data_IF_973764874269
#
_entry.id   IF_973764874269
#
_cell.length_a   1.000
_cell.length_b   1.000
_cell.length_c   1.000
_cell.angle_alpha   90.00
_cell.angle_beta   90.00
_cell.angle_gamma   90.00
#
_symmetry.space_group_name_H-M   'P 1'
#
loop_
_entity.id
_entity.type
_entity.pdbx_description
1 polymer ?
#
# COMPACT_ATOMS: atom_id res chain seq x y z
N UNK A 1 -21.52 13.31 -13.74
CA UNK A 1 -20.05 12.78 -13.99
C UNK A 1 -19.10 13.74 -13.21
N UNK A 2 -19.19 14.61 -12.76
CA UNK A 2 -17.94 15.58 -11.96
C UNK A 2 -17.68 15.14 -10.53
N UNK A 3 -19.12 14.73 -9.71
CA UNK A 3 -18.88 14.51 -7.87
C UNK A 3 -17.86 12.85 -8.62
N UNK A 4 -18.07 11.95 -9.62
CA UNK A 4 -17.72 10.76 -9.76
C UNK A 4 -15.68 11.02 -9.89
N UNK A 5 -15.81 11.99 -11.00
CA UNK A 5 -14.33 12.33 -10.99
C UNK A 5 -13.67 12.80 -9.92
N UNK A 6 -14.53 13.62 -9.43
CA UNK A 6 -13.56 14.09 -8.31
C UNK A 6 -13.34 12.88 -6.87
N UNK A 7 -14.21 12.33 -7.03
CA UNK A 7 -13.86 10.87 -6.17
C UNK A 7 -13.06 9.96 -6.71
N UNK A 8 -12.59 9.93 -7.67
CA UNK A 8 -11.60 8.94 -8.40
C UNK A 8 -10.12 9.58 -8.66
N UNK A 9 -10.36 10.59 -8.33
CA UNK A 9 -9.02 11.55 -8.27
C UNK A 9 -8.26 11.16 -7.14
N UNK A 10 -9.17 11.43 -6.04
CA UNK A 10 -8.77 11.25 -4.47
C UNK A 10 -7.87 10.01 -4.19
N UNK A 11 -8.67 8.93 -4.91
CA UNK A 11 -8.06 7.66 -4.90
C UNK A 11 -6.42 7.14 -5.77
N UNK A 12 -6.96 8.07 -6.99
CA UNK A 12 -5.77 7.97 -8.10
C UNK A 12 -4.62 8.69 -7.00
N UNK A 13 -4.47 10.16 -6.83
CA UNK A 13 -3.55 10.56 -6.09
C UNK A 13 -3.72 9.56 -5.02
N UNK A 14 -3.97 8.48 -3.80
CA UNK A 14 -3.35 8.01 -3.14
C UNK A 14 -2.62 6.65 -4.03
N UNK A 15 -2.62 6.26 -4.45
CA UNK A 15 -2.20 5.17 -5.65
C UNK A 15 -1.48 5.54 -6.46
N UNK A 16 -0.88 6.92 -6.93
CA UNK A 16 0.20 7.24 -7.42
C UNK A 16 1.03 7.73 -6.03
N UNK A 17 0.98 8.09 -5.13
CA UNK A 17 1.60 8.73 -4.04
C UNK A 17 2.51 7.18 -3.26
N UNK A 18 1.89 6.12 -3.20
CA UNK A 18 1.78 4.82 -2.40
C UNK A 18 3.13 4.55 -3.83
N UNK A 19 2.66 4.43 -5.24
CA UNK A 19 3.54 3.80 -6.53
C UNK A 19 5.07 5.08 -6.16
N UNK A 20 4.91 6.30 -6.00
CA UNK A 20 5.85 7.24 -6.37
C UNK A 20 7.20 7.15 -4.58
N UNK A 21 6.57 6.37 -3.61
CA UNK A 21 7.27 5.71 -2.55
C UNK A 21 8.12 4.81 -2.67
N UNK A 22 7.17 3.47 -3.59
CA UNK A 22 7.98 2.93 -3.59
C UNK A 22 8.83 2.59 -4.60
N UNK A 23 8.70 4.04 -5.28
CA UNK A 23 9.87 3.68 -6.48
C UNK A 23 11.66 5.09 -5.72
N UNK A 24 10.81 5.97 -5.52
CA UNK A 24 11.89 6.68 -4.80
C UNK A 24 12.44 6.39 -3.89
N UNK A 25 13.61 7.05 -2.85
CA UNK A 25 13.95 7.09 -2.07
C UNK A 25 13.81 7.66 -0.87
N UNK A 26 12.63 8.14 -1.05
CA UNK A 26 12.13 9.13 0.12
C UNK A 26 11.59 8.26 1.20
N UNK A 27 12.22 8.41 2.36
CA UNK A 27 11.92 7.92 3.59
C UNK A 27 10.97 8.67 4.46
N UNK A 28 9.62 8.09 4.19
CA UNK A 28 8.56 8.97 4.65
C UNK A 28 7.93 8.09 5.88
N UNK A 29 7.28 8.42 7.22
CA UNK A 29 7.25 7.24 8.24
C UNK A 29 5.85 6.67 7.19
N UNK A 30 5.92 5.42 7.62
CA UNK A 30 4.84 4.12 6.97
C UNK A 30 3.18 5.11 7.63
N UNK A 31 3.08 5.29 8.95
CA UNK A 31 2.05 5.88 9.96
C UNK A 31 1.35 6.87 9.19
N UNK A 32 1.89 8.23 8.32
CA UNK A 32 1.54 8.98 7.30
C UNK A 32 0.94 8.16 5.89
N UNK A 33 1.11 7.14 5.47
CA UNK A 33 0.40 6.77 4.42
C UNK A 33 -0.66 5.60 4.92
N UNK A 34 -0.31 4.77 5.83
CA UNK A 34 -1.21 3.46 6.22
C UNK A 34 -1.60 3.60 7.46
N UNK A 35 -2.73 3.34 7.74
CA UNK A 35 -3.71 3.12 9.33
C UNK A 35 -3.03 1.75 10.17
N UNK A 36 -3.25 2.20 11.11
CA UNK A 36 -2.64 1.25 12.35
C UNK A 36 -2.79 -0.55 11.90
N UNK A 37 -4.01 -0.58 11.41
CA UNK A 37 -5.01 -1.92 11.13
C UNK A 37 -4.03 -2.45 9.91
N UNK A 38 -3.80 -1.60 8.74
CA UNK A 38 -2.75 -1.82 7.37
C UNK A 38 -1.43 -2.35 7.52
N UNK A 39 -0.95 -1.86 8.63
CA UNK A 39 0.58 -1.74 9.36
C UNK A 39 0.65 -3.07 9.91
N UNK A 40 0.20 -3.42 10.80
CA UNK A 40 -0.25 -4.72 11.44
C UNK A 40 -0.75 -5.97 10.83
N UNK A 41 -1.53 -5.89 9.40
CA UNK A 41 -1.38 -6.60 8.43
C UNK A 41 -0.79 -6.96 7.78
N UNK A 42 -0.13 -5.81 7.33
CA UNK A 42 1.48 -6.00 6.44
C UNK A 42 2.86 -6.68 7.24
N UNK A 43 2.68 -6.31 8.73
CA UNK A 43 3.77 -6.74 9.35
C UNK A 43 3.81 -7.85 9.44
N UNK A 44 2.40 -8.72 9.79
CA UNK A 44 1.66 -9.94 10.05
C UNK A 44 2.43 -10.85 8.81
N UNK A 45 2.21 -10.34 7.68
CA UNK A 45 2.15 -11.19 6.68
C UNK A 45 3.23 -10.84 5.97
N UNK A 46 4.32 -9.77 6.11
CA UNK A 46 5.72 -9.83 5.80
C UNK A 46 6.63 -9.39 7.56
N UNK A 47 6.98 -10.25 7.96
CA UNK A 47 7.39 -10.13 9.45
C UNK A 47 8.75 -9.12 8.96
N UNK A 48 9.40 -9.25 8.50
CA UNK A 48 10.44 -8.21 7.50
C UNK A 48 10.40 -6.91 7.44
N UNK A 49 9.28 -6.41 8.10
CA UNK A 49 8.69 -4.90 7.46
C UNK A 49 8.95 -4.14 9.12
N UNK A 50 8.51 -4.67 9.97
CA UNK A 50 8.80 -4.29 11.51
C UNK A 50 10.39 -3.44 11.02
N UNK A 51 9.99 -2.32 12.07
CA UNK A 51 11.13 -1.15 11.42
C UNK A 51 11.86 -0.85 10.64
N UNK A 52 11.34 -1.21 9.17
CA UNK A 52 11.32 -0.35 7.91
C UNK A 52 11.03 0.57 7.60
N UNK A 53 11.17 1.29 6.83
CA UNK A 53 10.69 2.54 5.87
C UNK A 53 9.39 2.69 5.09
N UNK A 54 9.15 3.54 4.80
CA UNK A 54 7.67 3.84 4.33
C UNK A 54 7.83 2.98 2.85
N UNK A 55 9.19 2.79 1.95
CA UNK A 55 8.88 2.36 0.78
C UNK A 55 9.12 0.86 0.86
N UNK A 56 9.58 0.36 2.06
CA UNK A 56 9.37 -1.25 1.81
C UNK A 56 7.91 -1.40 2.54
N UNK A 57 7.08 -0.33 3.14
CA UNK A 57 5.54 -0.71 3.35
C UNK A 57 4.93 -0.45 2.15
N UNK A 58 5.23 0.24 1.01
CA UNK A 58 4.56 0.73 -0.39
C UNK A 58 5.16 -0.62 -1.32
N UNK A 59 6.23 -1.10 -1.33
CA UNK A 59 6.46 -2.30 -1.65
C UNK A 59 6.16 -3.85 -1.57
N UNK A 60 5.57 -3.42 -0.08
CA UNK A 60 4.75 -4.85 0.31
C UNK A 60 3.47 -4.26 -0.11
N UNK A 61 2.84 -3.72 -0.14
CA UNK A 61 1.35 -3.04 -1.04
C UNK A 61 1.54 -3.34 -2.13
N UNK A 62 2.50 -3.15 -3.34
CA UNK A 62 2.61 -3.58 -4.34
C UNK A 62 2.30 -5.40 -4.46
N UNK A 63 3.03 -5.92 -3.43
CA UNK A 63 3.37 -7.52 -3.21
C UNK A 63 2.21 -8.12 -3.33
N UNK A 64 1.13 -7.27 -2.72
CA UNK A 64 -0.31 -7.90 -2.22
C UNK A 64 -0.80 -7.78 -3.59
N UNK A 65 -0.87 -6.95 -4.70
CA UNK A 65 -1.25 -6.67 -5.78
C UNK A 65 -0.79 -7.44 -7.11
N UNK A 66 0.27 -8.19 -6.82
CA UNK A 66 1.37 -9.01 -7.57
C UNK A 66 2.19 -8.87 -8.04
N UNK A 67 3.26 -7.43 -7.50
CA UNK A 67 4.27 -7.58 -7.71
C UNK A 67 5.39 -8.48 -7.01
N UNK A 68 6.31 -9.08 -7.60
CA UNK A 68 7.05 -10.48 -7.22
C UNK A 68 8.56 -9.94 -6.65
N UNK A 69 8.92 -8.61 -6.81
CA UNK A 69 9.85 -7.56 -5.87
C UNK A 69 11.37 -8.67 -6.62
N UNK A 70 11.26 -8.62 -7.31
CA UNK A 70 12.62 -9.37 -8.22
C UNK A 70 13.55 -8.69 -8.74
N UNK A 71 14.57 -8.56 -8.82
CA UNK A 71 15.79 -7.72 -9.19
C UNK A 71 16.25 -7.26 -10.65
N UNK A 72 14.97 -8.11 -11.06
CA UNK A 72 15.06 -7.66 -12.89
C UNK A 72 13.52 -7.14 -13.01
N UNK A 73 12.74 -7.05 -12.08
CA UNK A 73 11.66 -6.26 -12.69
C UNK A 73 11.57 -5.00 -12.77
N UNK A 74 10.75 -4.12 -13.34
CA UNK A 74 10.40 -3.03 -13.19
C UNK A 74 10.11 -2.53 -11.96
N UNK A 75 9.96 -1.34 -11.54
CA UNK A 75 9.21 -0.77 -10.23
C UNK A 75 7.85 -0.78 -10.56
N UNK A 76 7.10 -1.02 -9.30
CA UNK A 76 5.76 -1.02 -9.50
C UNK A 76 4.70 0.08 -9.70
N UNK A 77 3.87 -0.94 -10.80
CA UNK A 77 2.98 0.09 -11.39
C UNK A 77 2.18 0.46 -11.09
N UNK A 78 0.72 1.34 -11.09
CA UNK A 78 0.22 1.98 -10.56
C UNK A 78 -1.24 0.88 -10.66
N UNK A 79 -1.46 0.07 -11.22
CA UNK A 79 -2.62 -0.92 -11.46
C UNK A 79 -1.93 -2.05 -10.42
N UNK A 80 -0.71 -2.67 -9.87
CA UNK A 80 -0.35 -3.32 -8.98
C UNK A 80 -0.42 -3.07 -7.56
N UNK A 81 -0.29 -1.78 -7.22
CA UNK A 81 -0.82 -0.73 -6.03
C UNK A 81 -1.52 -0.57 -5.84
N UNK A 82 -2.85 -0.49 -6.99
CA UNK A 82 -4.26 -0.44 -6.46
C UNK A 82 -4.89 -1.81 -6.35
N UNK A 83 -4.88 -3.12 -6.55
CA UNK A 83 -4.81 -4.46 -6.70
C UNK A 83 -4.60 -4.70 -4.66
N UNK A 84 -3.25 -4.11 -4.60
CA UNK A 84 -2.66 -4.42 -3.19
C UNK A 84 -3.40 -3.41 -2.64
N UNK A 85 -3.91 -2.35 -2.53
CA UNK A 85 -4.38 -1.40 -1.50
C UNK A 85 -5.57 -1.77 -1.49
N UNK A 86 -6.45 -2.13 -2.37
CA UNK A 86 -7.92 -2.64 -2.05
C UNK A 86 -8.09 -4.22 -1.29
N UNK A 87 -7.16 -4.47 -1.96
CA UNK A 87 -6.91 -6.11 -0.76
C UNK A 87 -6.58 -6.00 0.55
N UNK A 88 -5.60 -5.15 0.77
CA UNK A 88 -5.03 -4.26 2.28
C UNK A 88 -6.06 -3.92 2.94
N UNK A 89 -7.01 -2.81 2.41
CA UNK A 89 -8.61 -2.73 3.20
C UNK A 89 -9.43 -3.38 3.70
N UNK A 90 -9.21 -4.40 2.40
CA UNK A 90 -10.44 -5.65 3.11
C UNK A 90 -9.92 -6.31 3.82
N UNK A 91 -8.53 -6.41 4.39
CA UNK A 91 -8.19 -7.37 5.37
C UNK A 91 -8.29 -6.59 6.19
N UNK A 92 -8.33 -5.72 6.24
CA UNK A 92 -7.89 -3.69 7.55
C UNK A 92 -9.65 -4.28 8.07
N UNK A 93 -10.47 -4.06 7.15
CA UNK A 93 -11.72 -4.13 7.64
C UNK A 93 -11.97 -5.01 8.61
N UNK A 94 -11.90 -6.22 7.69
CA UNK A 94 -11.85 -7.96 8.83
C UNK A 94 -11.25 -8.06 9.81
N UNK A 95 -10.21 -7.36 9.97
CA UNK A 95 -9.13 -7.19 11.13
C UNK A 95 -9.93 -6.25 12.01
N UNK A 96 -10.22 -5.17 11.82
CA UNK A 96 -10.84 -4.42 12.86
C UNK A 96 -12.02 -5.36 13.59
N UNK A 97 -12.82 -5.72 12.16
CA UNK A 97 -14.51 -6.61 12.76
C UNK A 97 -13.89 -7.62 13.68
N UNK A 98 -13.31 -8.12 13.77
CA UNK A 98 -13.03 -9.18 14.20
C UNK A 98 -11.95 -8.92 15.89
N UNK A 99 -11.20 -7.59 15.98
CA UNK A 99 -10.73 -7.18 17.37
C UNK A 99 -12.31 -6.02 18.11
N UNK A 100 -12.88 -6.26 17.75
CA UNK A 100 -14.08 -6.06 18.86
C UNK A 100 -15.51 -7.73 19.28
#
# INVERSE_FOLDING_TARGET
MEVLLSMYSVIAWKVLELRELARGDSSVSPAVLLSEAERTILETKFPELSDQDGKSYAVSVAKLGGYLDRGSDPPPGWETMWKGLQKLRMWAEGYELGAE
#
